data_IF_405443473022
#
_entry.id   IF_405443473022
#
_cell.length_a   1.000
_cell.length_b   1.000
_cell.length_c   1.000
_cell.angle_alpha   90.00
_cell.angle_beta   90.00
_cell.angle_gamma   90.00
#
_symmetry.space_group_name_H-M   'P 1'
#
loop_
_entity.id
_entity.type
_entity.pdbx_description
1 polymer ?
#
# COMPACT_ATOMS: atom_id res chain seq x y z
N UNK A 1 -34.10 -10.79 -13.45
CA UNK A 1 -32.61 -9.98 -13.99
C UNK A 1 -31.94 -9.09 -12.42
N UNK A 2 -30.67 -10.28 -12.35
CA UNK A 2 -30.02 -9.51 -10.89
C UNK A 2 -29.52 -7.98 -11.52
N UNK A 3 -29.48 -7.09 -10.95
CA UNK A 3 -28.63 -5.85 -11.17
C UNK A 3 -27.57 -6.05 -9.97
N UNK A 4 -26.14 -6.75 -11.33
CA UNK A 4 -25.16 -6.38 -10.31
C UNK A 4 -24.56 -4.60 -9.70
N UNK A 5 -24.36 -5.15 -8.34
CA UNK A 5 -24.09 -3.65 -7.77
C UNK A 5 -22.62 -3.44 -8.42
N UNK A 6 -22.34 -2.27 -8.84
CA UNK A 6 -20.87 -2.46 -9.28
C UNK A 6 -19.51 -2.26 -8.19
N UNK A 7 -19.24 -3.09 -8.23
CA UNK A 7 -18.27 -3.49 -7.65
C UNK A 7 -17.08 -2.87 -7.24
N UNK A 8 -17.12 -2.10 -6.38
CA UNK A 8 -16.54 -0.98 -5.56
C UNK A 8 -15.25 -1.60 -5.07
N UNK A 9 -13.70 -0.90 -5.84
CA UNK A 9 -12.93 -2.15 -5.59
C UNK A 9 -12.86 -2.13 -3.80
N UNK A 10 -12.39 -2.68 -3.27
CA UNK A 10 -11.96 -2.79 -1.47
C UNK A 10 -10.98 -1.68 -1.29
N UNK A 11 -9.48 -1.48 -1.80
CA UNK A 11 -8.90 -0.97 -1.45
C UNK A 11 -8.29 -0.48 -2.80
N UNK A 12 -7.80 1.31 -2.11
CA UNK A 12 -7.23 2.01 -2.57
C UNK A 12 -5.93 2.07 -2.70
N UNK A 13 -5.16 1.60 -3.83
CA UNK A 13 -3.19 1.82 -3.54
C UNK A 13 -3.16 3.40 -3.75
N UNK A 14 -2.59 4.01 -2.83
CA UNK A 14 -1.79 5.36 -3.37
C UNK A 14 0.09 5.45 -3.26
N UNK A 15 0.68 5.88 -4.02
CA UNK A 15 2.39 5.35 -4.30
C UNK A 15 2.30 7.47 -3.76
N UNK A 16 2.94 7.50 -2.88
CA UNK A 16 4.22 8.85 -2.37
C UNK A 16 5.60 8.71 -2.85
N UNK A 17 5.60 9.72 -3.46
CA UNK A 17 6.79 9.40 -3.92
C UNK A 17 7.79 11.68 -4.39
N UNK A 18 8.21 11.95 -2.81
CA UNK A 18 8.72 13.33 -2.96
C UNK A 18 9.81 13.14 -4.47
N UNK A 19 10.03 12.68 -5.02
CA UNK A 19 10.39 12.94 -6.58
C UNK A 19 12.07 13.01 -6.18
N UNK A 20 12.50 12.06 -5.43
CA UNK A 20 13.63 11.93 -4.91
C UNK A 20 14.52 10.94 -6.36
N UNK A 21 15.33 11.26 -6.34
CA UNK A 21 15.97 10.90 -7.77
C UNK A 21 17.30 8.86 -7.32
N UNK A 22 16.15 8.58 -6.32
CA UNK A 22 16.87 7.53 -5.98
C UNK A 22 16.69 6.22 -6.99
N UNK A 23 17.52 5.01 -6.92
CA UNK A 23 17.18 4.01 -8.15
C UNK A 23 16.01 3.48 -7.69
N UNK A 24 15.45 2.94 -6.04
CA UNK A 24 13.96 2.79 -5.98
C UNK A 24 12.85 3.35 -6.83
N UNK A 25 13.13 4.70 -6.70
CA UNK A 25 11.91 5.41 -7.11
C UNK A 25 12.07 5.38 -8.33
N UNK A 26 12.95 5.40 -9.76
CA UNK A 26 13.50 5.31 -10.65
C UNK A 26 12.50 3.75 -11.42
N UNK A 27 13.05 2.67 -10.45
CA UNK A 27 12.61 1.45 -11.24
C UNK A 27 11.08 1.54 -10.90
N UNK A 28 10.46 1.93 -9.97
CA UNK A 28 9.06 1.61 -9.63
C UNK A 28 8.31 2.38 -10.64
N UNK A 29 8.80 3.59 -10.90
CA UNK A 29 8.24 4.35 -12.38
C UNK A 29 8.07 4.02 -13.37
N UNK A 30 9.41 2.94 -13.41
CA UNK A 30 9.67 2.25 -14.99
C UNK A 30 8.57 1.31 -15.16
N UNK A 31 8.08 0.61 -13.36
CA UNK A 31 7.57 -0.46 -13.89
C UNK A 31 5.51 -0.46 -13.54
N UNK A 32 5.19 0.77 -13.40
CA UNK A 32 4.11 1.37 -13.03
C UNK A 32 3.37 0.78 -14.02
N UNK A 33 3.35 0.38 -14.84
CA UNK A 33 2.26 -0.40 -15.61
C UNK A 33 2.30 -1.80 -15.55
N UNK A 34 3.13 -2.28 -15.60
CA UNK A 34 3.01 -4.04 -14.61
C UNK A 34 2.33 -3.93 -13.26
N UNK A 35 2.45 -2.91 -12.30
CA UNK A 35 2.12 -3.06 -11.36
C UNK A 35 0.54 -2.32 -11.38
N UNK A 36 0.31 -1.87 -12.53
CA UNK A 36 -1.40 -1.45 -12.32
C UNK A 36 -1.74 -2.66 -12.51
N UNK A 37 -1.60 -3.54 -13.51
CA UNK A 37 -2.08 -4.85 -14.00
C UNK A 37 -1.98 -5.65 -12.77
N UNK A 38 -1.06 -5.99 -12.23
CA UNK A 38 -0.95 -6.84 -10.81
C UNK A 38 -2.37 -6.45 -9.68
N UNK A 39 -2.95 -5.14 -9.87
CA UNK A 39 -3.89 -4.55 -8.69
C UNK A 39 -4.62 -5.39 -9.12
N UNK A 40 -5.41 -6.02 -10.09
CA UNK A 40 -6.77 -6.90 -10.20
C UNK A 40 -8.28 -5.95 -10.53
N UNK A 41 -8.02 -4.29 -10.85
CA UNK A 41 -8.94 -3.88 -10.73
C UNK A 41 -8.97 -2.60 -9.20
N UNK A 42 -8.13 -2.79 -8.53
CA UNK A 42 -7.83 -1.97 -7.47
C UNK A 42 -7.22 -0.52 -8.18
N UNK A 43 -7.98 0.92 -7.89
CA UNK A 43 -6.96 1.88 -8.90
C UNK A 43 -5.58 2.05 -7.87
N UNK A 44 -5.08 2.58 -8.60
CA UNK A 44 -3.33 3.26 -8.24
C UNK A 44 -3.49 4.53 -8.28
N UNK A 45 -3.36 5.97 -7.28
CA UNK A 45 -3.36 7.09 -7.53
C UNK A 45 -1.64 7.29 -7.35
N UNK A 46 -0.93 7.57 -8.31
CA UNK A 46 0.50 8.24 -8.38
C UNK A 46 0.19 9.61 -7.75
N UNK A 47 0.78 9.56 -6.49
CA UNK A 47 0.35 11.71 -5.91
C UNK A 47 1.80 12.12 -5.92
N UNK A 48 1.24 13.45 -7.13
CA UNK A 48 2.42 14.26 -7.23
C UNK A 48 3.21 14.64 -5.89
N UNK A 49 4.28 15.81 -6.10
CA UNK A 49 4.82 16.24 -4.81
C UNK A 49 4.11 16.72 -3.70
N UNK A 50 3.52 17.50 -4.57
CA UNK A 50 2.72 18.67 -3.62
C UNK A 50 2.05 17.42 -2.79
N UNK A 51 0.96 17.28 -3.43
CA UNK A 51 0.21 15.83 -2.57
C UNK A 51 0.87 14.97 -1.79
N UNK A 52 2.20 14.40 -1.98
CA UNK A 52 2.96 13.69 -1.24
C UNK A 52 3.35 13.90 -0.48
N UNK A 53 3.77 15.49 -0.45
CA UNK A 53 4.13 15.98 0.53
C UNK A 53 2.99 16.80 1.63
N UNK A 54 2.16 16.79 1.20
CA UNK A 54 0.69 17.32 2.13
C UNK A 54 0.43 15.86 2.65
N UNK A 55 0.26 15.05 2.17
CA UNK A 55 0.11 13.77 3.54
C UNK A 55 1.54 13.21 4.41
N UNK A 56 2.63 13.65 3.93
CA UNK A 56 3.98 13.62 4.57
C UNK A 56 4.08 14.17 6.15
N UNK A 57 3.26 15.89 5.89
CA UNK A 57 3.31 16.47 6.66
C UNK A 57 2.27 16.28 7.92
N UNK A 58 1.09 15.38 7.46
CA UNK A 58 -0.36 15.22 8.27
C UNK A 58 0.27 14.03 9.07
N UNK A 59 1.31 13.10 8.77
CA UNK A 59 1.81 12.18 9.38
C UNK A 59 3.68 11.87 9.54
N UNK A 60 3.85 12.75 10.27
CA UNK A 60 5.93 12.80 9.94
C UNK A 60 6.20 11.49 10.43
N UNK A 61 5.74 10.21 10.96
CA UNK A 61 6.33 9.28 10.68
C UNK A 61 6.38 8.37 9.26
N UNK A 62 5.98 8.97 8.39
CA UNK A 62 6.47 8.45 6.86
C UNK A 62 7.29 9.25 6.31
N UNK A 63 7.81 10.31 6.78
CA UNK A 63 9.29 10.88 6.51
C UNK A 63 10.09 10.17 6.26
N UNK A 64 11.24 9.93 5.21
CA UNK A 64 12.05 8.98 4.85
C UNK A 64 12.22 7.58 4.73
N UNK A 65 11.13 6.98 4.23
CA UNK A 65 10.48 6.25 3.41
C UNK A 65 10.16 5.79 1.95
N UNK A 66 9.99 7.15 1.54
CA UNK A 66 9.79 7.64 -0.01
C UNK A 66 10.55 6.45 -0.51
N UNK A 67 10.26 6.05 -1.90
CA UNK A 67 9.03 6.00 -2.64
C UNK A 67 8.15 5.10 -1.34
N UNK A 68 6.99 4.86 -0.86
CA UNK A 68 6.36 4.29 0.10
C UNK A 68 4.84 4.32 -0.82
N UNK A 69 4.08 2.80 -0.44
CA UNK A 69 3.07 2.94 -1.03
C UNK A 69 1.71 3.11 0.47
N UNK A 70 0.39 2.88 0.51
CA UNK A 70 -0.70 3.25 1.47
C UNK A 70 -1.39 2.42 0.56
N UNK A 71 -1.98 1.39 1.60
CA UNK A 71 -3.52 0.61 0.98
C UNK A 71 -4.91 0.99 1.74
N UNK A 72 -5.34 2.20 1.44
CA UNK A 72 -6.52 2.31 2.38
C UNK A 72 -7.66 1.05 1.93
N UNK A 73 -8.05 0.19 3.15
CA UNK A 73 -9.29 -0.72 3.16
C UNK A 73 -10.63 -0.01 3.45
N UNK A 74 -11.37 0.59 1.86
CA UNK A 74 -12.69 0.91 2.39
C UNK A 74 -13.89 -0.02 2.86
N UNK A 75 -13.10 -0.87 3.06
CA UNK A 75 -14.59 -2.12 3.87
C UNK A 75 -14.82 -2.01 5.36
N UNK A 76 -13.28 -1.29 6.27
CA UNK A 76 -13.24 -1.05 7.56
C UNK A 76 -13.99 0.04 7.90
N UNK A 77 -14.21 0.62 6.86
CA UNK A 77 -15.29 1.87 7.15
C UNK A 77 -16.95 1.49 7.84
N UNK A 78 -16.99 -0.14 7.10
CA UNK A 78 -18.47 -0.14 7.59
C UNK A 78 -18.88 -1.54 8.70
N UNK A 79 -17.61 -2.44 9.23
CA UNK A 79 -18.16 -2.70 10.37
C UNK A 79 -17.51 -2.13 11.78
N UNK A 80 -18.20 -1.23 12.82
CA UNK A 80 -17.38 -1.18 13.75
C UNK A 80 -15.88 -1.52 14.49
N UNK A 81 -15.06 -0.65 13.92
CA UNK A 81 -13.76 -0.44 13.70
C UNK A 81 -13.04 -0.55 15.13
N UNK A 82 -12.82 -1.45 16.14
CA UNK A 82 -12.91 -1.83 17.45
C UNK A 82 -10.97 -1.35 17.74
N UNK A 83 -10.47 -1.11 16.53
CA UNK A 83 -9.44 -1.20 16.66
C UNK A 83 -8.60 0.00 16.06
N UNK A 84 -9.35 1.27 14.96
CA UNK A 84 -8.69 2.37 14.30
C UNK A 84 -7.79 1.98 12.96
N UNK A 85 -7.51 0.56 12.64
CA UNK A 85 -7.32 0.34 11.38
C UNK A 85 -7.61 1.02 10.20
N UNK A 86 -6.69 1.07 9.51
CA UNK A 86 -7.85 1.56 8.14
C UNK A 86 -6.80 0.95 6.96
N UNK A 87 -5.77 0.18 6.93
CA UNK A 87 -4.83 0.04 5.72
C UNK A 87 -3.63 -0.75 6.15
N UNK A 88 -2.91 -0.54 5.25
CA UNK A 88 -1.56 -1.14 5.17
C UNK A 88 -0.29 0.24 4.72
N UNK A 89 0.46 -0.08 5.21
CA UNK A 89 2.19 1.10 4.32
C UNK A 89 2.96 0.09 4.26
N UNK A 90 3.29 0.18 2.74
CA UNK A 90 4.75 -0.55 2.45
C UNK A 90 5.97 0.88 2.21
N UNK A 91 7.23 0.56 3.19
CA UNK A 91 8.25 1.60 2.75
C UNK A 91 9.15 0.68 1.90
N UNK A 92 9.06 1.49 0.14
CA UNK A 92 10.09 0.79 -0.44
C UNK A 92 11.61 1.77 -0.52
N UNK A 93 11.62 3.08 0.02
CA UNK A 93 12.91 3.38 0.00
C UNK A 93 13.86 2.87 1.49
N UNK A 94 13.42 1.99 1.56
CA UNK A 94 13.95 1.13 2.66
C UNK A 94 14.66 0.00 2.09
N UNK A 95 14.18 -0.66 0.76
CA UNK A 95 15.12 -1.66 -0.02
C UNK A 95 16.03 -1.14 -0.30
N UNK A 96 17.40 -2.19 -0.11
CA UNK A 96 18.57 -2.08 -0.71
C UNK A 96 19.16 -1.22 -1.88
N UNK A 97 18.17 -1.78 -2.99
CA UNK A 97 18.14 -1.74 -4.23
C UNK A 97 17.12 -1.55 -5.00
N UNK A 98 17.16 -1.29 -6.29
CA UNK A 98 16.19 -1.29 -7.01
C UNK A 98 15.19 -2.65 -7.63
N UNK A 99 15.81 -3.40 -7.32
CA UNK A 99 15.13 -4.54 -7.83
C UNK A 99 14.63 -5.31 -6.66
N UNK A 100 15.34 -5.25 -4.77
CA UNK A 100 14.34 -5.41 -3.85
C UNK A 100 13.25 -4.77 -3.59
N UNK A 101 13.46 -3.30 -4.20
CA UNK A 101 12.19 -2.52 -4.52
C UNK A 101 11.14 -2.92 -4.94
N UNK A 102 11.33 -3.32 -6.49
CA UNK A 102 10.27 -3.98 -7.28
C UNK A 102 9.87 -4.86 -7.16
N UNK A 103 10.68 -5.78 -5.97
CA UNK A 103 10.30 -7.63 -5.54
C UNK A 103 9.33 -7.48 -4.62
N UNK A 104 9.25 -6.11 -3.68
CA UNK A 104 8.74 -5.98 -2.22
C UNK A 104 7.73 -5.69 -3.00
N UNK A 105 7.67 -4.49 -3.96
CA UNK A 105 6.36 -3.72 -4.22
C UNK A 105 5.25 -5.09 -4.81
N UNK A 106 5.57 -5.68 -6.02
CA UNK A 106 5.04 -7.11 -6.57
C UNK A 106 4.34 -8.16 -5.70
N UNK A 107 5.75 -8.61 -4.57
CA UNK A 107 4.90 -9.37 -3.93
C UNK A 107 3.39 -8.87 -3.02
N UNK A 108 3.80 -7.40 -2.19
CA UNK A 108 2.86 -6.76 -1.58
C UNK A 108 1.55 -6.53 -2.43
N UNK A 109 1.83 -6.29 -3.69
CA UNK A 109 0.49 -6.05 -4.55
C UNK A 109 0.01 -7.14 -4.60
N UNK A 110 0.67 -8.53 -4.62
CA UNK A 110 -0.21 -9.95 -5.06
C UNK A 110 -0.61 -10.31 -4.03
N UNK A 111 -0.28 -9.74 -2.72
CA UNK A 111 -0.77 -10.14 -1.27
C UNK A 111 -2.34 -9.15 -1.00
N UNK A 112 -2.51 -7.81 -1.45
CA UNK A 112 -3.37 -7.39 -1.46
C UNK A 112 -4.61 -7.96 -2.65
N UNK A 113 -3.79 -8.46 -4.06
CA UNK A 113 -5.39 -8.95 -4.60
C UNK A 113 -5.81 -10.16 -3.85
N UNK A 114 -4.58 -10.90 -3.42
CA UNK A 114 -5.31 -12.36 -2.85
C UNK A 114 -6.07 -12.36 -1.97
N UNK A 115 -6.24 -11.26 -1.12
CA UNK A 115 -6.45 -10.85 0.18
C UNK A 115 -7.76 -10.07 0.07
N UNK A 116 -7.92 -9.71 -0.89
CA UNK A 116 -9.17 -8.56 -1.22
C UNK A 116 -10.72 -8.96 -0.45
N UNK A 117 -11.38 -10.55 -0.40
CA UNK A 117 -11.96 -10.84 -0.01
C UNK A 117 -11.61 -11.44 1.36
N UNK A 118 -10.60 -11.02 1.90
CA UNK A 118 -10.30 -11.63 2.94
C UNK A 118 -11.29 -11.23 4.36
N UNK A 119 -11.89 -11.90 6.01
CA UNK A 119 -12.47 -11.29 6.60
C UNK A 119 -11.95 -10.61 7.54
N UNK A 120 -10.20 -11.15 7.78
CA UNK A 120 -10.02 -10.65 8.60
C UNK A 120 -8.15 -10.60 8.04
N UNK A 121 -8.38 -9.53 7.10
CA UNK A 121 -6.91 -9.03 6.40
C UNK A 121 -5.57 -8.73 7.67
N UNK A 122 -6.15 -7.95 8.60
CA UNK A 122 -4.91 -7.73 9.88
C UNK A 122 -4.19 -8.65 10.36
N UNK A 123 -5.03 -9.62 10.25
CA UNK A 123 -4.23 -11.34 10.86
C UNK A 123 -3.45 -11.86 9.81
N UNK A 124 -4.33 -12.18 8.61
CA UNK A 124 -3.47 -13.14 7.42
C UNK A 124 -1.92 -11.98 6.84
N UNK A 125 -2.00 -10.28 7.28
CA UNK A 125 -1.00 -10.36 6.97
C UNK A 125 -0.18 -9.97 8.08
N UNK A 126 -0.39 -10.11 9.31
CA UNK A 126 0.63 -10.68 10.53
C UNK A 126 1.13 -11.75 10.38
N UNK A 127 0.64 -13.02 10.03
CA UNK A 127 1.14 -13.69 9.79
C UNK A 127 2.27 -13.60 8.38
N UNK A 128 2.20 -12.97 7.72
CA UNK A 128 3.02 -13.32 6.31
C UNK A 128 4.01 -12.38 6.57
N UNK A 129 3.80 -11.29 7.93
CA UNK A 129 5.25 -10.24 8.29
C UNK A 129 5.95 -10.75 8.68
N UNK A 130 5.24 -11.85 9.86
CA UNK A 130 6.51 -12.60 10.96
C UNK A 130 6.97 -13.62 9.84
N UNK A 131 6.47 -14.47 8.88
CA UNK A 131 7.18 -15.58 8.47
C UNK A 131 8.06 -15.31 7.37
N UNK A 132 7.89 -13.85 6.86
CA UNK A 132 8.80 -13.36 6.31
C UNK A 132 10.24 -12.40 6.36
N UNK A 133 10.40 -11.81 7.45
CA UNK A 133 10.68 -11.14 8.41
C UNK A 133 11.12 -9.28 7.55
N UNK A 134 9.35 -9.37 7.06
CA UNK A 134 8.97 -8.10 6.75
C UNK A 134 8.32 -6.81 7.21
N UNK A 135 8.79 -7.18 8.26
CA UNK A 135 7.89 -6.39 9.65
C UNK A 135 8.22 -5.07 9.64
N UNK A 136 9.75 -4.50 9.15
CA UNK A 136 10.27 -3.07 9.11
C UNK A 136 9.95 -2.74 7.35
N UNK A 137 9.06 -3.02 6.68
CA UNK A 137 8.99 -3.00 5.24
C UNK A 137 7.68 -2.48 5.21
N UNK A 138 6.69 -3.20 6.04
CA UNK A 138 5.13 -3.24 5.99
C UNK A 138 4.88 -2.94 7.13
N UNK A 139 3.85 -1.98 7.51
CA UNK A 139 2.98 -1.61 8.64
C UNK A 139 1.83 -1.00 8.60
N UNK A 140 0.74 -1.93 9.90
CA UNK A 140 -0.33 -1.29 9.38
C UNK A 140 -0.50 -0.26 10.54
N UNK A 141 -1.59 0.66 9.70
CA UNK A 141 -2.15 1.59 9.67
C UNK A 141 -3.22 1.41 10.34
N UNK A 142 -3.23 2.57 11.50
CA UNK A 142 -3.98 2.48 12.82
C UNK A 142 -3.96 4.28 13.00
N UNK A 143 -5.33 4.54 13.58
CA UNK A 143 -5.81 5.83 13.84
C UNK A 143 -4.97 6.13 15.20
N UNK A 144 -3.90 6.95 15.48
CA UNK A 144 -3.37 7.62 16.81
C UNK A 144 -4.04 8.19 17.52
N UNK A 145 -5.00 7.83 18.28
CA UNK A 145 -5.62 8.44 19.75
C UNK A 145 -4.92 9.68 20.50
#
# INVERSE_FOLDING_TARGET
MQTQRPHTPRYHVFLLDLGWQTENARVIHENLGVINACLGGCPLFVLNREQSLAVLQRDPHLIGSDPCLIVHDTHVLGHNGGDGYHGFRLSLGRAKDGQEALQLFQDFLRFVAEHAGSPDIQKDLSKKLHREGLAQTIELLRHSI
#
